data_IF_781099793177
#
_entry.id   IF_781099793177
#
_cell.length_a   1.000
_cell.length_b   1.000
_cell.length_c   1.000
_cell.angle_alpha   90.00
_cell.angle_beta   90.00
_cell.angle_gamma   90.00
#
_symmetry.space_group_name_H-M   'P 1'
#
loop_
_entity.id
_entity.type
_entity.pdbx_description
1 polymer ?
#
# COMPACT_ATOMS: atom_id res chain seq x y z
N UNK A 1 0.44 -7.08 -44.96
CA UNK A 1 0.03 -5.98 -44.20
C UNK A 1 0.07 -6.40 -43.01
N UNK A 2 -0.41 -7.88 -42.64
CA UNK A 2 -0.15 -8.13 -41.07
C UNK A 2 1.38 -8.47 -40.42
N UNK A 3 2.37 -9.18 -41.81
CA UNK A 3 3.67 -9.53 -40.77
C UNK A 3 3.85 -8.33 -41.12
N UNK A 4 4.24 -6.76 -41.83
CA UNK A 4 5.05 -5.79 -41.95
C UNK A 4 5.03 -5.23 -40.26
N UNK A 5 3.57 -4.96 -39.93
CA UNK A 5 3.05 -4.41 -38.62
C UNK A 5 4.46 -5.58 -37.26
N UNK A 6 3.96 -6.72 -37.73
CA UNK A 6 4.83 -7.59 -36.58
C UNK A 6 6.30 -7.41 -36.29
N UNK A 7 7.00 -7.28 -37.54
CA UNK A 7 8.13 -7.19 -37.84
C UNK A 7 8.60 -5.57 -37.47
N UNK A 8 7.62 -5.02 -37.20
CA UNK A 8 8.05 -3.43 -36.59
C UNK A 8 7.83 -3.37 -35.07
N UNK A 9 6.72 -3.83 -34.84
CA UNK A 9 6.30 -4.16 -32.87
C UNK A 9 7.66 -4.90 -32.82
N UNK A 10 8.45 -6.07 -33.40
CA UNK A 10 9.59 -6.48 -32.75
C UNK A 10 11.04 -5.84 -32.75
N UNK A 11 11.06 -4.95 -33.57
CA UNK A 11 12.12 -3.97 -34.05
C UNK A 11 11.60 -2.60 -32.89
N UNK A 12 10.81 -2.70 -32.72
CA UNK A 12 10.21 -1.45 -31.50
C UNK A 12 10.65 -2.35 -30.05
N UNK A 13 10.41 -3.28 -30.23
CA UNK A 13 10.28 -4.13 -28.60
C UNK A 13 12.12 -4.66 -28.66
N UNK A 14 12.50 -4.96 -29.43
CA UNK A 14 14.34 -4.64 -29.07
C UNK A 14 14.82 -3.53 -28.85
N UNK A 15 14.67 -2.21 -29.85
CA UNK A 15 14.99 -1.23 -29.41
C UNK A 15 14.94 -0.48 -27.76
N UNK A 16 13.24 -0.80 -27.25
CA UNK A 16 12.53 -0.48 -25.86
C UNK A 16 14.28 -1.03 -25.45
N UNK A 17 14.16 -2.53 -24.97
CA UNK A 17 14.93 -3.09 -24.48
C UNK A 17 16.62 -3.10 -24.53
N UNK A 18 17.06 -2.55 -25.46
CA UNK A 18 18.34 -1.63 -25.39
C UNK A 18 17.97 -0.68 -24.81
N UNK A 19 17.51 0.11 -24.49
CA UNK A 19 17.45 1.54 -24.20
C UNK A 19 17.23 1.50 -22.26
N UNK A 20 16.36 0.33 -21.97
CA UNK A 20 16.34 -0.06 -20.61
C UNK A 20 17.44 -0.97 -20.07
N UNK A 21 18.31 -1.61 -20.95
CA UNK A 21 19.69 -2.20 -20.52
C UNK A 21 20.43 -0.94 -20.54
N UNK A 22 20.56 -0.28 -21.63
CA UNK A 22 21.59 1.29 -21.23
C UNK A 22 21.15 2.00 -19.70
N UNK A 23 20.04 2.56 -19.68
CA UNK A 23 19.45 3.11 -18.09
C UNK A 23 19.80 2.26 -17.17
N UNK A 24 19.48 0.89 -17.01
CA UNK A 24 19.65 0.07 -15.97
C UNK A 24 21.94 0.06 -15.82
N UNK A 25 22.09 0.22 -16.82
CA UNK A 25 23.80 0.12 -16.94
C UNK A 25 24.56 1.93 -16.41
N UNK A 26 23.86 2.20 -16.50
CA UNK A 26 24.01 3.80 -16.06
C UNK A 26 23.33 4.35 -15.07
N UNK A 27 22.60 3.45 -14.58
CA UNK A 27 22.00 3.40 -12.94
C UNK A 27 23.22 2.95 -11.94
N UNK A 28 24.06 1.55 -12.71
CA UNK A 28 24.73 0.72 -11.92
C UNK A 28 26.04 1.26 -12.06
N UNK A 29 26.70 1.99 -13.10
CA UNK A 29 27.48 2.81 -12.90
C UNK A 29 27.18 3.95 -12.28
N UNK A 30 26.50 4.75 -12.08
CA UNK A 30 26.11 5.89 -11.24
C UNK A 30 26.18 5.27 -9.66
N UNK A 31 25.97 4.16 -9.08
CA UNK A 31 25.33 3.73 -7.88
C UNK A 31 27.35 3.29 -7.23
N UNK A 32 27.74 2.65 -8.59
CA UNK A 32 29.47 2.39 -8.70
C UNK A 32 30.27 3.25 -8.44
N UNK A 33 29.96 4.69 -9.01
CA UNK A 33 30.62 5.99 -8.97
C UNK A 33 30.32 6.13 -7.46
N UNK A 34 29.07 6.37 -7.09
CA UNK A 34 28.43 6.97 -6.09
C UNK A 34 29.25 6.35 -4.53
N UNK A 35 29.35 4.62 -4.88
CA UNK A 35 29.70 4.29 -3.96
C UNK A 35 31.44 3.64 -3.71
N UNK A 36 32.07 4.28 -4.81
CA UNK A 36 33.75 4.61 -5.02
C UNK A 36 33.80 5.59 -4.20
N UNK A 37 32.98 7.05 -4.51
CA UNK A 37 33.86 8.38 -4.25
C UNK A 37 32.94 8.22 -2.87
N UNK A 38 31.95 7.79 -1.51
CA UNK A 38 31.51 7.31 -0.50
C UNK A 38 32.91 6.25 0.29
N UNK A 39 33.50 5.58 -0.52
CA UNK A 39 34.38 4.97 0.19
C UNK A 39 35.99 5.60 0.61
N UNK A 40 35.95 6.20 -0.66
CA UNK A 40 37.12 7.19 -0.50
C UNK A 40 37.21 8.52 1.17
N UNK A 41 35.92 8.60 1.23
CA UNK A 41 35.32 9.92 2.18
C UNK A 41 35.21 9.26 3.83
N UNK A 42 34.86 7.75 3.82
CA UNK A 42 34.60 7.03 5.46
C UNK A 42 35.40 6.04 5.24
N UNK A 43 36.80 5.96 5.65
CA UNK A 43 37.64 5.18 6.63
C UNK A 43 37.16 4.12 7.63
N UNK A 44 36.36 3.59 7.79
CA UNK A 44 35.80 2.95 8.64
C UNK A 44 35.32 1.55 8.13
N UNK A 45 35.90 0.49 8.54
CA UNK A 45 34.93 -1.03 8.07
C UNK A 45 34.07 -1.23 8.70
N UNK A 46 33.42 -1.39 7.08
CA UNK A 46 31.82 -1.91 7.05
C UNK A 46 32.26 -3.39 6.42
N UNK A 47 31.67 -4.65 6.65
CA UNK A 47 31.68 -5.61 5.79
C UNK A 47 30.79 -4.97 4.32
N UNK A 48 31.52 -5.55 3.12
CA UNK A 48 30.82 -5.22 1.81
C UNK A 48 29.74 -6.49 1.87
N UNK A 49 28.38 -6.01 1.60
CA UNK A 49 27.09 -6.83 1.30
C UNK A 49 27.51 -7.81 0.23
N UNK A 50 27.39 -9.66 1.05
CA UNK A 50 27.49 -10.70 0.02
C UNK A 50 26.94 -10.90 -1.36
N UNK A 51 26.07 -9.77 -1.85
CA UNK A 51 25.46 -10.17 -2.85
C UNK A 51 26.10 -9.31 -4.18
N UNK A 52 26.74 -8.14 -3.78
CA UNK A 52 27.82 -7.57 -4.72
C UNK A 52 28.74 -8.51 -5.24
N UNK A 53 29.30 -9.22 -4.60
CA UNK A 53 30.60 -10.19 -4.93
C UNK A 53 30.16 -11.47 -6.13
N UNK A 54 29.28 -11.66 -5.94
CA UNK A 54 28.47 -12.76 -6.48
C UNK A 54 28.17 -12.36 -8.19
N UNK A 55 27.46 -11.20 -8.38
CA UNK A 55 27.21 -10.52 -9.94
C UNK A 55 28.04 -9.92 -10.49
N UNK A 56 29.71 -9.76 -10.06
CA UNK A 56 30.51 -9.19 -10.47
C UNK A 56 31.48 -10.08 -11.20
N UNK A 57 31.40 -11.30 -10.35
CA UNK A 57 32.51 -12.65 -11.08
C UNK A 57 31.93 -13.44 -12.01
N UNK A 58 31.93 -13.12 -13.19
CA UNK A 58 32.22 -14.22 -14.39
C UNK A 58 31.01 -14.96 -14.55
N UNK A 59 29.98 -14.18 -14.50
CA UNK A 59 28.24 -15.01 -15.53
C UNK A 59 27.98 -14.35 -15.95
N UNK A 60 28.18 -14.57 -17.46
CA UNK A 60 27.46 -14.20 -18.20
C UNK A 60 26.11 -14.40 -19.28
N UNK A 61 25.32 -13.56 -17.43
CA UNK A 61 23.87 -13.99 -17.83
C UNK A 61 23.71 -12.58 -19.45
N UNK A 62 22.59 -13.48 -19.95
CA UNK A 62 22.10 -12.78 -21.17
C UNK A 62 21.14 -11.42 -20.49
N UNK A 63 21.35 -10.31 -21.20
CA UNK A 63 21.10 -9.54 -20.80
C UNK A 63 19.53 -9.24 -20.14
N UNK A 64 18.52 -9.97 -20.90
CA UNK A 64 17.56 -9.98 -20.05
C UNK A 64 17.53 -10.50 -18.69
N UNK A 65 18.01 -11.72 -18.42
CA UNK A 65 18.06 -12.26 -16.94
C UNK A 65 18.65 -12.03 -16.09
N UNK A 66 20.23 -11.02 -16.50
CA UNK A 66 20.29 -10.14 -15.49
C UNK A 66 19.12 -8.55 -15.34
N UNK A 67 18.81 -8.06 -15.71
CA UNK A 67 17.49 -7.43 -15.74
C UNK A 67 16.73 -7.79 -15.09
N UNK A 68 16.10 -9.36 -15.28
CA UNK A 68 14.93 -9.96 -14.45
C UNK A 68 15.58 -10.39 -12.66
N UNK A 69 16.73 -10.51 -12.57
CA UNK A 69 17.50 -10.73 -11.84
C UNK A 69 17.50 -9.31 -10.56
N UNK A 70 18.56 -8.59 -11.36
CA UNK A 70 18.06 -6.96 -10.96
C UNK A 70 16.92 -6.77 -10.15
N UNK A 71 16.06 -6.64 -11.24
CA UNK A 71 14.25 -6.34 -10.86
C UNK A 71 13.86 -7.33 -9.37
N UNK A 72 14.03 -8.29 -9.93
CA UNK A 72 13.55 -9.24 -8.81
C UNK A 72 14.21 -9.47 -7.43
N UNK A 73 15.46 -9.27 -7.12
CA UNK A 73 16.22 -9.40 -6.07
C UNK A 73 16.34 -8.24 -5.77
N UNK A 74 16.74 -7.20 -6.08
CA UNK A 74 16.83 -5.65 -5.98
C UNK A 74 15.52 -4.15 -5.56
N UNK A 75 15.45 -4.44 -7.03
CA UNK A 75 14.66 -3.36 -7.49
C UNK A 75 13.27 -3.32 -6.60
N UNK A 76 12.64 -4.77 -6.91
CA UNK A 76 11.01 -5.06 -6.15
C UNK A 76 11.02 -5.05 -4.98
N UNK A 77 12.28 -5.30 -4.27
CA UNK A 77 12.08 -5.31 -2.89
C UNK A 77 12.38 -4.31 -2.09
N UNK A 78 12.85 -3.30 -2.89
CA UNK A 78 13.42 -2.03 -2.29
C UNK A 78 12.87 -0.83 -2.70
N UNK A 79 11.94 -0.91 -3.83
CA UNK A 79 11.73 0.40 -4.21
C UNK A 79 10.45 0.11 -4.69
N UNK A 80 9.32 0.83 -4.71
CA UNK A 80 7.94 0.92 -5.28
C UNK A 80 8.17 1.62 -6.39
N UNK A 81 7.55 0.56 -8.04
CA UNK A 81 7.49 1.51 -9.18
C UNK A 81 6.44 2.13 -9.74
N UNK A 82 5.85 3.75 -9.45
CA UNK A 82 4.50 4.12 -10.09
C UNK A 82 5.27 4.75 -11.26
N UNK A 83 4.00 4.25 -12.10
CA UNK A 83 4.03 4.67 -13.54
C UNK A 83 3.54 3.60 -14.52
N UNK A 84 3.26 3.67 -15.48
CA UNK A 84 2.75 2.64 -16.94
C UNK A 84 3.77 2.81 -18.11
N UNK A 85 4.60 3.33 -18.05
CA UNK A 85 5.46 3.48 -19.32
C UNK A 85 7.13 3.77 -19.07
N UNK A 86 7.96 3.67 -19.45
CA UNK A 86 9.38 3.56 -18.85
C UNK A 86 9.89 5.08 -18.82
N UNK A 87 8.98 5.78 -19.67
CA UNK A 87 9.57 7.16 -19.53
C UNK A 87 8.67 8.36 -18.77
N UNK A 88 7.45 7.67 -17.99
CA UNK A 88 6.79 8.61 -16.65
C UNK A 88 7.46 7.23 -15.15
N UNK A 89 8.03 6.28 -15.59
CA UNK A 89 8.21 5.46 -14.17
C UNK A 89 9.24 6.19 -13.56
N UNK A 90 8.61 5.72 -11.79
CA UNK A 90 9.60 6.46 -10.87
C UNK A 90 9.64 5.32 -9.77
N UNK A 91 10.54 5.69 -9.14
CA UNK A 91 11.39 4.38 -8.15
C UNK A 91 11.25 5.47 -6.86
N UNK A 92 10.34 4.88 -5.67
CA UNK A 92 10.09 4.96 -4.72
C UNK A 92 10.94 4.13 -3.83
N UNK A 93 11.76 4.14 -2.64
CA UNK A 93 12.33 3.63 -2.26
C UNK A 93 11.38 3.06 -0.50
N UNK A 94 11.41 2.10 -0.42
CA UNK A 94 10.83 1.71 0.73
C UNK A 94 11.64 1.89 2.13
N UNK A 95 10.45 2.50 3.18
CA UNK A 95 11.77 2.73 4.39
C UNK A 95 11.91 1.42 5.07
N UNK A 96 13.14 1.38 5.75
CA UNK A 96 13.08 0.03 6.06
C UNK A 96 13.09 0.35 7.81
N UNK A 97 12.09 1.18 8.15
CA UNK A 97 11.41 1.43 9.23
C UNK A 97 10.49 0.30 8.76
N UNK A 98 9.69 0.67 7.64
CA UNK A 98 8.25 -0.18 7.20
C UNK A 98 8.52 -1.40 7.70
N UNK A 99 7.39 -2.61 8.64
CA UNK A 99 7.21 -3.47 9.01
C UNK A 99 7.14 -4.28 7.38
N UNK A 100 7.85 -5.20 6.91
CA UNK A 100 8.03 -6.19 6.25
C UNK A 100 6.71 -7.31 6.28
N UNK A 101 6.19 -7.51 5.53
CA UNK A 101 5.40 -9.00 5.85
C UNK A 101 6.36 -10.10 5.53
N UNK A 102 5.87 -11.51 5.89
CA UNK A 102 6.72 -12.45 5.50
C UNK A 102 5.69 -13.66 4.82
N UNK A 103 4.61 -13.19 4.13
CA UNK A 103 4.31 -13.93 3.35
C UNK A 103 4.63 -14.41 2.35
N UNK A 104 4.87 -15.69 1.91
CA UNK A 104 5.36 -16.39 0.58
C UNK A 104 4.09 -15.99 -0.53
N UNK A 105 4.60 -15.18 -1.62
CA UNK A 105 3.54 -14.50 -2.64
C UNK A 105 3.31 -15.99 -3.58
N UNK A 106 3.93 -16.94 -3.76
CA UNK A 106 3.92 -18.20 -4.31
C UNK A 106 2.40 -19.20 -3.70
N UNK A 107 2.37 -18.47 -2.42
CA UNK A 107 1.09 -19.59 -1.66
C UNK A 107 0.42 -18.60 -1.84
N UNK A 108 -0.17 -17.83 -2.67
CA UNK A 108 -1.08 -17.34 -2.78
C UNK A 108 -1.80 -17.53 -4.10
N UNK A 109 -3.03 -18.28 -3.80
CA UNK A 109 -3.61 -18.45 -4.87
C UNK A 109 -5.54 -18.17 -4.88
N UNK A 110 -5.73 -18.27 -6.02
CA UNK A 110 -6.73 -17.90 -6.66
C UNK A 110 -8.44 -19.22 -6.82
N UNK A 111 -9.06 -19.28 -5.58
CA UNK A 111 -10.16 -20.35 -5.89
C UNK A 111 -10.99 -20.44 -6.79
N UNK A 112 -11.98 -21.38 -7.27
CA UNK A 112 -13.10 -21.52 -8.35
C UNK A 112 -14.04 -20.60 -8.07
N UNK A 113 -14.37 -19.88 -7.02
CA UNK A 113 -14.97 -19.08 -6.63
C UNK A 113 -13.84 -17.68 -7.44
N UNK A 114 -13.19 -17.09 -7.45
CA UNK A 114 -12.46 -16.30 -7.88
C UNK A 114 -11.62 -15.65 -6.75
N UNK A 115 -11.84 -15.66 -5.16
CA UNK A 115 -11.28 -15.56 -3.96
C UNK A 115 -9.28 -15.77 -4.25
N UNK A 116 -8.52 -14.67 -3.55
CA UNK A 116 -7.14 -15.00 -3.33
C UNK A 116 -7.50 -15.61 -2.24
N UNK A 117 -6.87 -16.69 -2.18
CA UNK A 117 -6.55 -17.53 -0.69
C UNK A 117 -5.13 -17.62 -0.38
N UNK A 118 -4.76 -17.77 1.00
CA UNK A 118 -3.39 -17.74 0.98
C UNK A 118 -3.37 -18.72 2.26
N UNK A 119 -2.61 -19.98 2.25
CA UNK A 119 -2.05 -21.01 2.98
C UNK A 119 -0.71 -21.67 3.38
N UNK A 120 -0.39 -21.44 4.52
CA UNK A 120 1.24 -21.99 4.80
C UNK A 120 1.23 -23.33 5.99
N UNK A 121 2.35 -23.70 5.87
CA UNK A 121 2.39 -25.22 6.40
C UNK A 121 2.41 -24.84 8.01
N UNK A 122 2.55 -23.23 8.10
CA UNK A 122 3.01 -23.05 9.91
C UNK A 122 1.39 -22.41 10.01
N UNK A 123 0.15 -22.91 9.35
CA UNK A 123 -0.89 -22.40 10.13
C UNK A 123 -1.42 -20.62 9.87
N UNK A 124 -0.70 -19.91 9.19
CA UNK A 124 -1.23 -18.59 8.99
C UNK A 124 -2.23 -18.65 7.39
N UNK A 125 -3.42 -19.33 7.75
CA UNK A 125 -4.62 -18.96 6.40
C UNK A 125 -5.26 -17.17 6.75
N UNK A 126 -4.94 -16.76 5.51
CA UNK A 126 -5.77 -15.90 5.42
C UNK A 126 -7.21 -15.94 5.53
N UNK A 127 -7.89 -15.00 5.99
CA UNK A 127 -9.02 -14.93 6.28
C UNK A 127 -9.99 -13.74 5.02
N UNK A 128 -11.19 -14.14 4.59
CA UNK A 128 -12.12 -13.48 3.82
C UNK A 128 -12.82 -12.66 4.32
N UNK A 129 -12.27 -11.30 3.88
CA UNK A 129 -13.28 -10.42 4.64
C UNK A 129 -14.09 -9.03 3.72
N UNK A 130 -14.86 -8.73 3.61
CA UNK A 130 -15.31 -7.24 2.99
C UNK A 130 -15.63 -6.09 3.83
N UNK A 131 -15.61 -5.28 2.93
CA UNK A 131 -15.75 -3.71 3.35
C UNK A 131 -17.14 -3.01 2.95
N UNK A 132 -17.41 -2.25 3.45
CA UNK A 132 -18.70 -2.03 3.20
C UNK A 132 -19.31 -0.28 3.63
N UNK A 133 -20.03 0.08 2.64
CA UNK A 133 -20.47 1.78 3.64
C UNK A 133 -22.17 1.29 2.90
N UNK A 134 -22.08 2.95 3.14
CA UNK A 134 -23.66 3.54 2.82
C UNK A 134 -24.01 3.15 1.10
N UNK A 135 -22.86 2.82 0.09
CA UNK A 135 -23.06 2.44 -1.21
C UNK A 135 -23.74 1.35 -1.67
N UNK A 136 -23.42 0.08 -0.44
CA UNK A 136 -23.80 -1.30 -0.76
C UNK A 136 -25.27 -1.49 -0.38
N UNK A 137 -26.12 -0.33 0.92
CA UNK A 137 -26.95 -0.22 0.92
C UNK A 137 -27.46 -1.25 2.27
N UNK A 138 -28.41 -2.54 1.87
CA UNK A 138 -28.78 -2.90 3.37
C UNK A 138 -28.21 -4.60 3.05
N UNK A 139 -27.44 -4.73 3.74
CA UNK A 139 -26.80 -5.85 4.07
C UNK A 139 -27.28 -7.70 4.53
N UNK A 140 -27.39 -8.45 3.55
CA UNK A 140 -27.93 -9.55 4.68
C UNK A 140 -26.52 -10.49 5.25
N UNK A 141 -26.27 -10.12 6.36
CA UNK A 141 -25.08 -10.67 6.90
C UNK A 141 -25.24 -11.79 7.11
N UNK A 142 -26.44 -12.84 6.88
CA UNK A 142 -26.16 -14.32 6.70
C UNK A 142 -26.13 -14.56 5.04
N UNK A 143 -26.76 -14.58 4.24
CA UNK A 143 -25.60 -14.48 3.40
C UNK A 143 -24.53 -14.22 2.88
N UNK A 144 -23.66 -13.11 3.48
CA UNK A 144 -22.30 -13.24 3.25
C UNK A 144 -21.29 -13.73 4.85
N UNK A 145 -22.34 -14.51 5.53
CA UNK A 145 -21.55 -15.99 6.12
C UNK A 145 -21.00 -16.69 5.51
N UNK A 146 -22.32 -17.23 4.73
CA UNK A 146 -22.58 -17.99 3.68
C UNK A 146 -22.04 -18.21 2.68
N UNK A 147 -21.04 -17.06 2.08
CA UNK A 147 -20.57 -16.94 1.17
C UNK A 147 -18.96 -17.07 1.61
N UNK A 148 -19.02 -17.32 2.51
CA UNK A 148 -17.48 -17.59 3.18
C UNK A 148 -16.94 -16.36 3.93
N UNK A 149 -17.30 -15.48 4.04
CA UNK A 149 -16.94 -13.65 4.75
C UNK A 149 -17.11 -14.08 5.84
N UNK A 150 -15.40 -13.54 6.56
CA UNK A 150 -15.23 -13.95 8.03
C UNK A 150 -15.05 -12.73 8.69
N UNK A 151 -15.01 -11.64 8.18
CA UNK A 151 -15.12 -10.42 9.00
C UNK A 151 -15.52 -9.13 7.90
N UNK A 152 -16.09 -7.45 8.70
CA UNK A 152 -16.16 -6.96 7.38
C UNK A 152 -15.42 -5.61 8.59
N UNK A 153 -15.35 -4.65 7.46
CA UNK A 153 -14.99 -3.35 7.64
C UNK A 153 -15.64 -2.29 7.32
N UNK A 154 -16.18 -1.88 8.41
CA UNK A 154 -17.49 -0.84 7.74
C UNK A 154 -17.05 0.52 7.97
N UNK A 155 -17.30 1.14 6.95
CA UNK A 155 -17.21 2.90 7.02
C UNK A 155 -18.28 3.35 8.15
N UNK A 156 -17.20 3.97 9.06
CA UNK A 156 -17.89 4.35 10.02
C UNK A 156 -18.44 6.14 9.65
N UNK A 157 -17.59 6.90 9.15
CA UNK A 157 -17.85 8.08 8.54
C UNK A 157 -16.63 8.68 7.43
N UNK A 158 -16.90 9.69 7.21
CA UNK A 158 -15.89 10.49 6.48
C UNK A 158 -15.46 12.31 7.42
N UNK A 159 -14.41 12.89 6.68
CA UNK A 159 -14.13 14.06 6.63
C UNK A 159 -14.61 14.81 5.63
N UNK A 160 -15.87 15.75 5.16
CA UNK A 160 -16.11 16.40 4.47
C UNK A 160 -14.96 17.39 2.91
N UNK A 161 -14.78 16.91 2.01
CA UNK A 161 -13.98 17.33 1.14
C UNK A 161 -13.81 18.70 0.84
N UNK A 162 -15.00 19.66 1.27
CA UNK A 162 -15.14 21.12 0.87
C UNK A 162 -14.60 22.10 2.11
N UNK A 163 -15.71 21.86 3.13
CA UNK A 163 -15.40 22.56 4.54
C UNK A 163 -15.00 21.68 5.27
N UNK A 164 -14.47 20.36 5.38
CA UNK A 164 -13.94 19.77 6.77
C UNK A 164 -14.68 18.91 7.81
N UNK A 165 -15.78 19.10 7.48
CA UNK A 165 -16.91 18.83 8.89
C UNK A 165 -17.07 17.23 8.65
N UNK A 166 -16.99 16.91 9.73
CA UNK A 166 -17.13 15.10 9.70
C UNK A 166 -18.94 14.79 9.92
N UNK A 167 -18.96 13.93 9.79
CA UNK A 167 -19.85 12.97 9.23
C UNK A 167 -20.26 11.77 9.38
N UNK A 168 -20.89 10.99 10.35
CA UNK A 168 -21.16 9.37 9.68
C UNK A 168 -21.85 9.08 8.50
N UNK A 169 -21.73 7.42 7.87
CA UNK A 169 -21.94 7.24 7.15
C UNK A 169 -23.70 7.22 7.01
N UNK A 170 -24.37 7.11 6.07
CA UNK A 170 -25.71 7.07 6.28
C UNK A 170 -26.24 5.91 6.69
N UNK A 171 -25.12 4.51 6.66
CA UNK A 171 -26.19 3.45 6.94
C UNK A 171 -25.11 2.24 8.19
N UNK A 172 -24.03 3.62 8.29
CA UNK A 172 -22.99 2.71 9.74
C UNK A 172 -23.90 2.32 10.96
N UNK A 173 -24.75 2.90 11.72
CA UNK A 173 -25.34 2.64 12.55
C UNK A 173 -25.73 1.06 12.13
N UNK A 174 -26.81 1.06 11.27
CA UNK A 174 -27.66 0.08 11.01
C UNK A 174 -26.64 -0.78 10.34
N UNK A 175 -25.66 -1.17 9.41
CA UNK A 175 -24.69 -1.94 9.10
C UNK A 175 -23.66 -2.69 10.43
N UNK A 176 -23.23 -1.65 11.63
CA UNK A 176 -22.78 -2.30 12.52
C UNK A 176 -23.35 -2.82 13.51
N UNK A 177 -24.65 -2.35 13.60
CA UNK A 177 -25.37 -3.59 14.74
C UNK A 177 -26.10 -4.34 14.21
N UNK A 178 -26.75 -4.43 12.73
CA UNK A 178 -26.54 -6.09 12.20
C UNK A 178 -25.71 -6.65 11.70
N UNK A 179 -24.64 -6.57 11.74
CA UNK A 179 -23.48 -7.40 11.61
C UNK A 179 -23.14 -7.89 13.08
N UNK A 180 -22.98 -7.47 13.90
CA UNK A 180 -22.87 -7.66 15.40
C UNK A 180 -23.73 -8.69 16.19
N UNK A 181 -25.26 -8.28 15.72
CA UNK A 181 -26.62 -9.31 15.94
C UNK A 181 -25.93 -10.24 15.09
N UNK A 182 -25.52 -10.56 13.74
CA UNK A 182 -25.36 -11.97 13.07
C UNK A 182 -23.90 -12.34 13.46
N UNK A 183 -23.47 -11.53 14.66
CA UNK A 183 -22.26 -12.02 14.94
C UNK A 183 -20.63 -11.93 13.83
N UNK A 184 -20.92 -11.35 13.25
CA UNK A 184 -20.11 -10.78 12.12
C UNK A 184 -18.64 -9.99 12.64
N UNK A 185 -17.58 -10.41 12.72
CA UNK A 185 -16.28 -10.19 13.54
C UNK A 185 -15.81 -8.46 12.64
N UNK A 186 -16.17 -7.27 13.55
CA UNK A 186 -15.95 -5.98 12.60
C UNK A 186 -14.95 -5.16 12.62
N UNK A 187 -14.70 -4.56 11.74
CA UNK A 187 -13.52 -3.35 12.34
C UNK A 187 -14.60 -1.77 11.58
N UNK A 188 -13.99 -1.12 12.14
CA UNK A 188 -14.35 0.01 11.24
C UNK A 188 -13.37 0.67 10.43
N UNK A 189 -13.62 1.55 9.09
CA UNK A 189 -12.64 2.78 8.52
C UNK A 189 -13.34 4.02 8.35
N UNK A 190 -12.25 4.96 8.65
CA UNK A 190 -13.05 6.33 8.14
C UNK A 190 -12.00 6.78 7.18
N UNK A 191 -13.23 7.60 6.05
CA UNK A 191 -12.33 8.21 5.22
C UNK A 191 -11.66 9.62 5.40
N UNK A 192 -10.41 9.68 5.02
CA UNK A 192 -9.80 11.03 5.88
C UNK A 192 -9.98 12.43 4.87
N UNK A 193 -10.06 13.56 5.31
CA UNK A 193 -9.77 14.59 4.00
C UNK A 193 -9.00 15.69 5.25
N UNK A 194 -8.23 15.11 6.66
CA UNK A 194 -7.76 16.16 7.69
C UNK A 194 -6.22 16.65 6.61
N UNK A 195 -6.28 17.91 7.38
CA UNK A 195 -4.98 18.67 6.93
C UNK A 195 -3.79 18.74 7.50
N UNK A 196 -4.25 18.46 8.83
CA UNK A 196 -3.27 18.77 9.63
C UNK A 196 -3.18 17.49 10.55
N UNK A 197 -2.74 17.60 11.70
CA UNK A 197 -2.22 16.63 12.71
C UNK A 197 -3.40 16.82 13.69
N UNK A 198 -3.92 17.55 14.40
CA UNK A 198 -5.14 17.97 15.21
C UNK A 198 -5.93 17.83 14.34
N UNK A 199 -6.42 17.70 13.01
CA UNK A 199 -7.67 17.23 12.64
C UNK A 199 -7.62 15.85 12.20
N UNK A 200 -6.63 15.29 12.36
CA UNK A 200 -6.23 13.68 12.69
C UNK A 200 -6.54 13.37 13.68
N UNK A 201 -5.85 14.00 15.01
CA UNK A 201 -6.67 13.83 16.40
C UNK A 201 -8.46 13.67 16.17
N UNK A 202 -9.16 14.82 15.38
CA UNK A 202 -10.16 15.10 15.88
C UNK A 202 -10.82 13.72 14.98
N UNK A 203 -10.60 13.99 13.96
CA UNK A 203 -11.27 12.16 13.46
C UNK A 203 -10.74 11.36 13.93
N UNK A 204 -9.93 10.83 15.36
CA UNK A 204 -10.20 9.68 15.95
C UNK A 204 -11.09 9.96 17.07
N UNK A 205 -10.67 11.11 17.31
CA UNK A 205 -11.84 11.14 18.36
C UNK A 205 -13.29 10.92 18.09
N UNK A 206 -13.48 11.62 17.10
CA UNK A 206 -15.16 11.15 16.45
C UNK A 206 -15.36 9.79 16.49
N UNK A 207 -14.42 8.85 15.53
CA UNK A 207 -14.34 7.34 15.38
C UNK A 207 -14.39 7.18 16.89
N UNK A 208 -13.72 7.29 18.10
CA UNK A 208 -13.53 6.85 19.22
C UNK A 208 -15.02 6.81 19.80
N UNK A 209 -15.46 8.20 19.72
CA UNK A 209 -16.90 8.22 20.06
C UNK A 209 -18.27 7.34 19.61
N UNK A 210 -18.09 7.19 18.33
CA UNK A 210 -19.30 6.32 17.63
C UNK A 210 -18.91 4.32 17.47
N UNK A 211 -17.75 4.04 18.25
CA UNK A 211 -17.46 2.81 18.48
C UNK A 211 -17.68 2.23 20.11
N UNK A 212 -17.96 3.33 21.32
CA UNK A 212 -17.84 3.54 22.40
C UNK A 212 -18.34 2.31 22.61
N UNK A 213 -19.85 2.15 22.32
CA UNK A 213 -20.66 1.26 22.46
C UNK A 213 -20.75 -0.35 22.36
N UNK A 214 -19.74 -0.86 20.74
CA UNK A 214 -19.97 -1.47 20.01
C UNK A 214 -18.37 -2.45 20.07
N UNK A 215 -18.19 -3.39 19.97
CA UNK A 215 -17.56 -4.85 20.56
C UNK A 215 -16.49 -4.49 18.92
N UNK A 216 -15.59 -3.98 18.77
CA UNK A 216 -14.73 -3.61 17.41
C UNK A 216 -13.63 -4.81 17.66
N UNK A 217 -13.39 -6.29 17.07
CA UNK A 217 -12.24 -7.47 16.48
C UNK A 217 -11.46 -6.72 16.18
N UNK A 218 -11.67 -5.91 15.03
CA UNK A 218 -10.88 -6.01 13.79
C UNK A 218 -10.19 -4.54 14.20
N UNK A 219 -9.05 -3.75 13.06
CA UNK A 219 -8.54 -2.98 13.43
C UNK A 219 -9.52 -1.14 13.19
N UNK A 220 -9.19 -0.10 13.70
CA UNK A 220 -9.84 0.95 13.02
C UNK A 220 -8.63 1.69 12.03
N UNK A 221 -9.27 1.57 11.22
CA UNK A 221 -8.65 2.21 9.59
C UNK A 221 -8.73 3.63 9.36
N UNK A 222 -7.46 4.52 9.03
CA UNK A 222 -8.13 5.70 8.78
C UNK A 222 -7.61 5.34 6.92
N UNK A 223 -8.53 5.75 5.90
CA UNK A 223 -8.23 5.61 4.88
C UNK A 223 -8.21 6.85 4.26
N UNK A 224 -6.73 7.31 3.34
CA UNK A 224 -6.21 8.14 2.57
C UNK A 224 -6.32 7.51 1.35
N UNK A 225 -6.74 8.67 0.35
CA UNK A 225 -6.78 8.64 -0.73
C UNK A 225 -6.87 9.84 -1.96
N UNK A 226 -6.61 9.82 -2.93
CA UNK A 226 -6.79 11.17 -3.72
C UNK A 226 -8.71 11.18 -4.07
N UNK A 227 -9.29 12.10 -3.60
CA UNK A 227 -11.03 12.90 -4.05
C UNK A 227 -10.60 13.24 -5.72
N UNK A 228 -11.45 12.44 -6.38
CA UNK A 228 -11.76 12.64 -7.52
C UNK A 228 -13.27 14.02 -7.88
N UNK A 229 -12.36 15.16 -6.73
CA UNK A 229 -13.47 16.27 -6.84
C UNK A 229 -12.93 17.41 -7.33
N UNK A 230 -12.75 18.65 -7.50
CA UNK A 230 -11.98 19.65 -7.42
C UNK A 230 -12.58 20.33 -6.65
N UNK A 231 -11.30 21.01 -6.05
CA UNK A 231 -11.29 21.78 -4.67
C UNK A 231 -11.09 20.66 -3.55
N UNK A 232 -10.89 19.46 -3.39
CA UNK A 232 -10.90 18.84 -2.63
C UNK A 232 -9.49 19.01 -1.74
N UNK A 233 -9.75 19.84 -0.12
CA UNK A 233 -8.84 20.15 0.51
C UNK A 233 -7.81 19.14 0.94
N UNK A 234 -7.82 18.07 1.25
CA UNK A 234 -6.45 17.37 1.13
C UNK A 234 -6.02 16.45 0.11
N UNK A 235 -6.47 17.43 -1.38
CA UNK A 235 -5.67 16.29 -2.34
C UNK A 235 -4.27 17.49 -2.67
N UNK A 236 -4.21 18.94 -2.18
CA UNK A 236 -2.98 19.38 -2.57
C UNK A 236 -1.93 19.87 -1.40
N UNK A 237 -2.20 19.36 -0.45
CA UNK A 237 -1.62 19.61 0.54
C UNK A 237 -0.17 19.04 0.90
N UNK A 238 0.82 19.33 1.12
CA UNK A 238 2.35 18.17 1.56
C UNK A 238 2.00 17.14 2.20
N UNK A 239 3.25 16.03 1.54
CA UNK A 239 3.35 14.91 2.10
C UNK A 239 3.34 14.74 3.58
N UNK A 240 3.92 15.72 3.94
CA UNK A 240 4.26 16.17 5.76
C UNK A 240 2.62 16.46 6.41
N UNK A 241 2.11 17.47 6.16
CA UNK A 241 0.74 18.07 6.27
C UNK A 241 -0.32 16.29 6.50
N UNK A 242 0.33 15.55 5.04
CA UNK A 242 -0.90 14.47 5.17
C UNK A 242 -0.52 13.55 6.24
N UNK A 243 0.57 13.25 6.00
CA UNK A 243 1.21 12.32 7.49
C UNK A 243 1.25 12.82 8.44
N UNK A 244 1.31 14.17 8.88
CA UNK A 244 0.91 14.57 10.72
C UNK A 244 -0.46 14.28 10.71
N UNK A 245 -1.82 14.53 9.53
CA UNK A 245 -2.89 13.74 10.26
C UNK A 245 -2.69 12.81 10.07
N UNK A 246 -2.33 11.60 9.37
CA UNK A 246 -2.39 10.08 9.88
C UNK A 246 -1.92 9.64 11.04
N UNK A 247 -0.45 10.06 11.70
CA UNK A 247 -0.23 9.92 12.63
C UNK A 247 -1.06 10.46 14.10
N UNK A 248 -1.46 11.65 13.89
CA UNK A 248 -2.48 12.02 14.65
C UNK A 248 -3.63 11.45 15.34
N UNK A 249 -4.17 10.66 13.79
CA UNK A 249 -5.34 9.45 13.62
C UNK A 249 -4.73 8.46 14.64
N UNK A 250 -3.76 7.86 14.29
CA UNK A 250 -3.17 6.52 14.70
C UNK A 250 -2.78 6.23 15.78
N UNK A 251 -1.89 7.52 16.16
CA UNK A 251 -1.34 7.53 17.76
C UNK A 251 -2.78 7.83 18.57
N UNK A 252 -3.64 8.48 18.36
CA UNK A 252 -4.91 8.92 19.20
C UNK A 252 -5.75 7.31 19.10
N UNK A 253 -5.63 6.64 18.46
CA UNK A 253 -6.61 5.17 18.18
C UNK A 253 -5.82 4.36 19.13
N UNK A 254 -4.35 4.18 18.91
CA UNK A 254 -3.67 3.40 19.90
C UNK A 254 -4.00 3.85 21.38
N UNK A 255 -3.66 4.97 21.53
CA UNK A 255 -3.53 5.25 22.97
C UNK A 255 -4.70 4.97 23.68
N UNK A 256 -6.09 4.74 23.08
CA UNK A 256 -7.63 4.19 23.31
C UNK A 256 -7.08 2.67 23.16
N UNK A 257 -6.17 2.15 23.26
CA UNK A 257 -6.52 0.47 22.79
C UNK A 257 -6.89 -0.10 21.92
N UNK A 258 -7.16 0.58 20.93
CA UNK A 258 -7.62 -0.10 19.86
C UNK A 258 -5.96 -0.41 18.64
N UNK A 259 -6.33 -1.03 17.56
CA UNK A 259 -5.30 -1.37 16.49
C UNK A 259 -5.64 -0.04 15.29
N UNK A 260 -4.32 0.58 15.46
CA UNK A 260 -4.88 1.19 14.13
C UNK A 260 -4.26 0.93 12.99
N UNK A 261 -4.95 1.01 11.64
CA UNK A 261 -4.06 0.83 10.59
C UNK A 261 -4.84 1.81 9.21
N UNK A 262 -3.74 2.02 8.40
CA UNK A 262 -3.69 2.86 7.40
C UNK A 262 -3.85 2.33 6.16
N UNK A 263 -4.89 2.67 5.36
CA UNK A 263 -5.07 2.28 4.27
C UNK A 263 -5.27 3.46 3.40
N UNK A 264 -4.17 2.66 2.28
CA UNK A 264 -4.06 3.48 0.66
C UNK A 264 -3.82 2.55 -0.38
N UNK A 265 -3.96 3.05 -1.38
CA UNK A 265 -3.11 2.24 -2.88
C UNK A 265 -1.88 2.71 -3.10
N UNK A 266 -1.07 1.36 -3.60
CA UNK A 266 0.29 1.23 -3.52
C UNK A 266 0.75 2.62 -4.02
N UNK A 267 -0.01 3.22 -5.08
CA UNK A 267 0.71 4.53 -5.12
C UNK A 267 0.68 5.93 -4.65
N UNK A 268 -0.61 5.86 -3.93
CA UNK A 268 -0.79 6.97 -2.93
C UNK A 268 0.34 7.10 -1.59
N UNK A 269 0.54 5.16 -0.98
CA UNK A 269 1.89 5.34 -0.29
C UNK A 269 3.18 5.51 -0.57
N UNK A 270 3.49 5.37 -1.72
CA UNK A 270 4.63 5.67 -2.85
C UNK A 270 4.99 7.54 -2.76
N UNK A 271 4.26 8.27 -2.99
CA UNK A 271 4.14 9.60 -3.66
C UNK A 271 3.43 10.64 -2.37
N UNK A 272 2.76 10.19 -1.48
CA UNK A 272 1.70 11.28 -0.96
C UNK A 272 2.16 10.94 0.42
N UNK A 273 2.63 10.08 1.17
CA UNK A 273 3.34 9.55 2.15
C UNK A 273 4.75 9.86 2.66
N UNK A 274 4.95 10.40 4.25
CA UNK A 274 6.49 10.26 4.56
C UNK A 274 6.45 8.79 5.39
N UNK A 275 7.06 7.60 4.30
CA UNK A 275 6.72 6.03 5.26
C UNK A 275 8.04 5.90 6.13
N UNK A 276 8.93 7.21 6.13
CA UNK A 276 9.69 7.26 7.50
C UNK A 276 9.30 7.52 8.91
N UNK A 277 7.77 7.86 8.67
CA UNK A 277 7.22 8.29 10.34
C UNK A 277 6.47 7.31 10.17
N UNK A 278 5.68 6.74 9.15
CA UNK A 278 4.74 5.54 9.09
C UNK A 278 5.46 4.15 10.22
N UNK A 279 6.61 4.26 9.85
CA UNK A 279 6.67 2.44 10.33
C UNK A 279 7.35 2.34 11.53
#
# INVERSE_FOLDING_TARGET
VADMREIDRKKQLEKRMKYAVCIIIGIMIGIIAGICIGVEHNKTTRSKPTLYTEVTYGVELPPGELANLIYGNYIKQSYIIVGDDRETCQLYKISSKVARHNYDLERFQMDDDGYMRYSDDNIKKAKLGIDVSGHQGTIDWDQVKEAGIQFAMIRLGYRGYTQGGLALDDNYVTNIETALESKMPVGVYFYTQAVSYEEGVEEAQYVLKNIADYKISYPVVIDTEKMEADGARANDISNEERTDAIVGFCDTIKDAGYTPMIYANRNWYAQNLDMDRLG
#
